data_IF_391186996008
#
_entry.id   IF_391186996008
#
_cell.length_a   1.000
_cell.length_b   1.000
_cell.length_c   1.000
_cell.angle_alpha   90.00
_cell.angle_beta   90.00
_cell.angle_gamma   90.00
#
_symmetry.space_group_name_H-M   'P 1'
#
loop_
_entity.id
_entity.type
_entity.pdbx_description
1 polymer ?
#
# COMPACT_ATOMS: atom_id res chain seq x y z
N UNK A 1 -28.08 16.53 -46.12
CA UNK A 1 -29.66 16.59 -46.71
C UNK A 1 -30.14 14.77 -46.38
N UNK A 2 -30.90 14.96 -45.06
CA UNK A 2 -32.47 14.86 -44.93
C UNK A 2 -33.01 15.03 -43.64
N UNK A 3 -34.13 15.63 -43.99
CA UNK A 3 -34.92 16.18 -43.06
C UNK A 3 -36.00 15.26 -41.89
N UNK A 4 -36.84 15.52 -41.07
CA UNK A 4 -37.45 15.98 -40.48
C UNK A 4 -38.57 14.34 -40.88
N UNK A 5 -39.11 14.02 -39.75
CA UNK A 5 -40.78 13.95 -39.60
C UNK A 5 -41.35 13.23 -38.21
N UNK A 6 -42.47 14.20 -37.73
CA UNK A 6 -42.86 14.20 -37.08
C UNK A 6 -44.17 13.56 -36.28
N UNK A 7 -44.42 13.16 -35.49
CA UNK A 7 -45.88 12.67 -35.13
C UNK A 7 -45.81 12.48 -33.79
N UNK A 8 -46.97 13.37 -33.66
CA UNK A 8 -47.67 13.45 -31.68
C UNK A 8 -48.64 12.36 -32.25
N UNK A 9 -48.74 11.68 -30.85
CA UNK A 9 -49.95 11.35 -30.19
C UNK A 9 -50.12 11.75 -29.29
N UNK A 10 -51.39 12.50 -28.99
CA UNK A 10 -52.56 12.72 -27.82
C UNK A 10 -53.01 11.31 -26.57
N UNK A 11 -52.39 11.72 -25.70
CA UNK A 11 -53.18 10.88 -24.72
C UNK A 11 -54.29 11.90 -23.93
N UNK A 12 -54.81 12.25 -23.96
CA UNK A 12 -55.78 12.81 -22.92
C UNK A 12 -55.73 11.77 -21.74
N UNK A 13 -55.68 12.09 -20.41
CA UNK A 13 -56.24 11.23 -19.47
C UNK A 13 -57.38 12.85 -18.65
N UNK A 14 -58.74 11.76 -18.42
CA UNK A 14 -59.64 12.40 -17.46
C UNK A 14 -59.92 12.73 -16.48
N UNK A 15 -60.42 14.00 -15.83
CA UNK A 15 -60.33 14.31 -14.43
C UNK A 15 -61.57 13.80 -13.97
N UNK A 16 -61.35 13.57 -12.86
CA UNK A 16 -62.71 13.36 -11.90
C UNK A 16 -63.34 14.70 -11.35
N UNK A 17 -64.50 14.88 -11.64
CA UNK A 17 -65.04 15.98 -10.96
C UNK A 17 -65.21 16.22 -9.20
N UNK A 18 -65.37 17.27 -8.73
CA UNK A 18 -65.59 17.04 -6.96
C UNK A 18 -66.93 17.04 -6.75
N UNK A 19 -66.93 16.84 -5.44
CA UNK A 19 -68.38 16.39 -4.36
C UNK A 19 -68.27 18.03 -3.85
N UNK A 20 -69.43 18.77 -3.39
CA UNK A 20 -69.55 19.70 -2.79
C UNK A 20 -70.08 19.36 -1.60
N UNK A 21 -69.38 20.21 -0.06
CA UNK A 21 -70.14 20.71 0.83
C UNK A 21 -69.84 19.73 2.32
N UNK A 22 -69.23 20.97 3.23
CA UNK A 22 -69.52 20.27 4.38
C UNK A 22 -68.39 20.31 5.91
N UNK A 23 -67.61 21.42 6.02
CA UNK A 23 -67.43 21.07 6.93
C UNK A 23 -66.54 22.62 8.04
N UNK A 24 -66.86 22.05 8.92
CA UNK A 24 -66.44 23.20 10.10
C UNK A 24 -64.92 23.46 9.90
N UNK A 25 -64.18 24.50 10.64
CA UNK A 25 -62.93 25.07 10.33
C UNK A 25 -62.48 24.29 11.72
N UNK A 26 -61.35 23.59 11.36
CA UNK A 26 -60.35 22.65 12.71
C UNK A 26 -59.32 23.45 13.34
N UNK A 27 -59.29 24.58 14.41
CA UNK A 27 -58.62 25.05 15.42
C UNK A 27 -57.09 24.99 14.54
N UNK A 28 -56.59 26.15 14.31
CA UNK A 28 -55.00 26.76 13.80
C UNK A 28 -54.52 26.28 15.30
N UNK A 29 -54.67 25.54 16.48
CA UNK A 29 -53.85 25.33 17.54
C UNK A 29 -53.50 23.94 17.29
N UNK A 30 -54.10 22.95 16.82
CA UNK A 30 -54.29 21.53 16.51
C UNK A 30 -52.54 21.21 14.91
N UNK A 31 -52.83 21.57 14.47
CA UNK A 31 -52.26 21.75 12.92
C UNK A 31 -50.58 22.17 13.19
N UNK A 32 -50.32 22.79 14.55
CA UNK A 32 -49.38 23.30 15.45
C UNK A 32 -48.12 22.15 15.92
N UNK A 33 -49.15 21.86 16.63
CA UNK A 33 -48.80 20.66 17.87
C UNK A 33 -48.15 19.25 16.58
N UNK A 34 -49.02 19.09 15.52
CA UNK A 34 -48.95 17.82 14.91
C UNK A 34 -47.33 18.36 14.17
N UNK A 35 -47.17 19.34 13.48
CA UNK A 35 -46.00 20.29 12.69
C UNK A 35 -44.51 19.78 13.87
N UNK A 36 -44.53 20.29 15.45
CA UNK A 36 -43.39 20.51 16.18
C UNK A 36 -43.55 18.65 16.76
N UNK A 37 -44.60 17.82 16.94
CA UNK A 37 -44.31 16.19 17.34
C UNK A 37 -43.59 15.70 15.89
N UNK A 38 -43.42 16.01 14.56
CA UNK A 38 -42.90 15.40 13.27
C UNK A 38 -41.43 15.87 12.52
N UNK A 39 -40.88 16.81 14.03
CA UNK A 39 -39.74 17.11 13.76
C UNK A 39 -38.60 16.25 14.42
N UNK A 40 -38.63 14.92 15.00
CA UNK A 40 -37.79 14.19 15.32
C UNK A 40 -36.76 13.59 14.31
N UNK A 41 -35.56 14.05 14.16
CA UNK A 41 -34.62 13.85 13.05
C UNK A 41 -34.17 12.25 13.52
N UNK A 42 -34.80 12.17 11.82
CA UNK A 42 -34.32 10.63 11.19
C UNK A 42 -32.84 10.45 11.61
N UNK A 43 -32.61 9.73 12.22
CA UNK A 43 -30.65 9.35 11.79
C UNK A 43 -30.48 8.96 10.78
N UNK A 44 -31.21 8.57 10.19
CA UNK A 44 -30.72 8.10 8.75
C UNK A 44 -30.73 9.77 7.86
N UNK A 45 -31.61 10.53 7.99
CA UNK A 45 -31.48 11.84 7.31
C UNK A 45 -30.31 12.72 7.62
N UNK A 46 -30.16 12.91 8.47
CA UNK A 46 -29.10 13.70 9.38
C UNK A 46 -27.49 13.31 8.95
N UNK A 47 -27.27 11.69 9.10
CA UNK A 47 -26.08 11.22 8.00
C UNK A 47 -25.82 10.96 6.78
N UNK A 48 -27.20 11.40 6.10
CA UNK A 48 -27.05 11.89 4.67
C UNK A 48 -26.59 12.83 4.08
N UNK A 49 -27.21 14.05 4.85
CA UNK A 49 -27.43 15.29 4.90
C UNK A 49 -25.80 15.71 5.18
N UNK A 50 -25.14 15.14 6.13
CA UNK A 50 -23.53 15.05 6.30
C UNK A 50 -22.99 14.30 5.77
N UNK A 51 -23.04 13.52 4.95
CA UNK A 51 -22.13 12.69 3.53
C UNK A 51 -22.48 13.80 2.55
N UNK A 52 -23.73 14.41 2.09
CA UNK A 52 -23.37 15.61 1.41
C UNK A 52 -23.01 16.60 1.57
N UNK A 53 -22.97 17.19 2.71
CA UNK A 53 -22.24 18.74 2.60
C UNK A 53 -20.41 18.17 3.04
N UNK A 54 -20.08 16.55 2.91
CA UNK A 54 -18.79 16.27 2.74
C UNK A 54 -18.12 16.37 1.48
N UNK A 55 -19.23 15.38 0.64
CA UNK A 55 -18.78 15.32 -0.94
C UNK A 55 -18.87 17.11 -1.13
N UNK A 56 -19.81 17.87 -1.19
CA UNK A 56 -20.20 19.41 -1.40
C UNK A 56 -18.57 20.15 -0.99
N UNK A 57 -17.75 19.91 0.23
CA UNK A 57 -16.58 20.39 0.64
C UNK A 57 -15.35 19.74 -0.24
N UNK A 58 -15.37 18.70 -0.44
CA UNK A 58 -14.07 17.87 -1.06
C UNK A 58 -14.46 18.14 -2.72
N UNK A 59 -15.53 18.60 -2.93
CA UNK A 59 -15.82 18.42 -4.44
C UNK A 59 -15.18 21.04 -4.44
N UNK A 60 -15.01 21.22 -3.34
CA UNK A 60 -14.15 22.56 -3.67
C UNK A 60 -12.72 22.21 -3.86
N UNK A 61 -12.42 23.07 -4.97
CA UNK A 61 -10.66 22.73 -5.56
C UNK A 61 -10.13 24.06 -4.19
N UNK A 62 -10.40 25.30 -3.58
CA UNK A 62 -10.28 25.56 -2.37
C UNK A 62 -10.17 24.89 -0.44
N UNK A 63 -10.73 23.38 -0.89
CA UNK A 63 -10.79 23.32 0.45
C UNK A 63 -9.70 22.14 0.45
N UNK A 64 -8.93 22.54 1.80
CA UNK A 64 -8.01 21.85 2.49
C UNK A 64 -8.54 20.44 3.16
N UNK A 65 -8.66 19.50 2.78
CA UNK A 65 -8.79 18.00 4.07
C UNK A 65 -7.86 18.07 4.95
N UNK A 66 -7.98 18.41 6.36
CA UNK A 66 -7.10 18.33 7.02
C UNK A 66 -7.85 17.03 8.08
N UNK A 67 -7.21 16.53 8.87
CA UNK A 67 -6.85 15.46 10.08
C UNK A 67 -6.57 16.22 11.33
N UNK A 68 -7.17 16.40 12.09
CA UNK A 68 -6.63 16.32 13.55
C UNK A 68 -5.79 15.04 14.17
N UNK A 69 -4.71 15.52 15.14
CA UNK A 69 -4.05 14.14 15.53
C UNK A 69 -4.70 13.58 16.09
N UNK A 70 -5.87 14.09 17.10
CA UNK A 70 -6.68 13.01 17.87
C UNK A 70 -7.69 12.20 16.80
N UNK A 71 -7.79 12.88 15.47
CA UNK A 71 -8.51 11.46 14.83
C UNK A 71 -7.94 11.08 14.51
N UNK A 72 -6.38 11.23 13.70
CA UNK A 72 -5.18 10.20 13.55
C UNK A 72 -5.36 9.08 14.53
N UNK A 73 -5.14 9.69 15.86
CA UNK A 73 -5.01 8.57 17.32
C UNK A 73 -6.23 7.69 17.01
N UNK A 74 -7.56 7.78 16.83
CA UNK A 74 -9.11 7.15 16.97
C UNK A 74 -9.19 6.73 15.86
N UNK A 75 -9.03 6.69 14.87
CA UNK A 75 -8.97 5.76 13.55
C UNK A 75 -7.63 4.56 13.30
N UNK A 76 -8.59 3.80 13.01
CA UNK A 76 -7.47 2.56 12.51
C UNK A 76 -6.68 2.22 11.33
N UNK A 77 -5.25 3.04 10.99
CA UNK A 77 -5.16 2.73 9.79
C UNK A 77 -4.28 1.66 9.29
N UNK A 78 -4.47 0.66 8.44
CA UNK A 78 -4.20 -0.75 8.67
C UNK A 78 -3.20 -0.55 7.85
N UNK A 79 -2.14 -1.50 8.52
CA UNK A 79 -1.00 -1.41 8.15
C UNK A 79 -0.42 -2.85 6.83
N UNK A 80 -0.19 -2.28 5.87
CA UNK A 80 0.18 -2.93 5.12
C UNK A 80 1.86 -4.15 5.46
N UNK A 81 1.34 -5.13 5.05
CA UNK A 81 2.47 -6.25 6.04
C UNK A 81 3.79 -5.83 4.80
N UNK A 82 5.12 -5.84 5.27
CA UNK A 82 5.85 -6.16 4.36
C UNK A 82 6.23 -7.30 3.33
N UNK A 83 6.99 -6.69 1.68
CA UNK A 83 7.05 -7.88 1.45
C UNK A 83 7.88 -8.77 1.50
N UNK A 84 8.85 -8.24 2.38
CA UNK A 84 10.20 -8.69 3.46
C UNK A 84 10.64 -7.88 4.17
N UNK A 85 10.34 -8.67 5.63
CA UNK A 85 10.24 -8.32 6.82
C UNK A 85 11.71 -7.92 7.29
N UNK A 86 11.98 -6.42 7.36
CA UNK A 86 13.46 -5.95 8.04
C UNK A 86 13.93 -5.52 6.73
N UNK A 87 13.37 -5.31 5.22
CA UNK A 87 14.20 -5.35 4.22
C UNK A 87 13.27 -4.75 3.11
N UNK A 88 12.19 -5.26 2.86
CA UNK A 88 11.35 -4.31 2.02
C UNK A 88 9.91 -4.40 2.18
N UNK A 89 9.40 -2.91 2.27
CA UNK A 89 8.18 -2.50 2.66
C UNK A 89 7.29 -1.97 1.08
N UNK A 90 6.00 -2.26 1.28
CA UNK A 90 5.27 -1.10 0.53
C UNK A 90 5.57 0.44 0.39
N UNK A 91 5.54 0.65 -0.88
CA UNK A 91 5.82 2.16 -1.26
C UNK A 91 6.93 2.01 -3.07
N UNK A 92 7.79 2.92 -2.64
CA UNK A 92 8.76 2.92 -4.13
C UNK A 92 9.86 3.38 -3.87
N UNK A 93 10.68 2.43 -4.17
CA UNK A 93 12.06 2.35 -4.01
C UNK A 93 13.40 2.27 -5.51
N UNK A 94 14.37 3.07 -5.52
CA UNK A 94 15.50 2.55 -6.01
C UNK A 94 16.22 1.42 -6.08
N UNK A 95 16.63 1.14 -7.32
CA UNK A 95 17.72 -0.03 -6.81
C UNK A 95 18.79 0.37 -7.86
N UNK A 96 19.96 0.90 -7.66
CA UNK A 96 20.73 1.39 -8.23
C UNK A 96 21.77 0.59 -8.36
N UNK A 97 22.58 0.47 -9.32
CA UNK A 97 24.27 0.25 -9.36
C UNK A 97 24.75 0.78 -10.87
N UNK A 98 26.10 -0.12 -11.08
CA UNK A 98 26.95 0.49 -12.64
C UNK A 98 26.34 -0.76 -13.12
N UNK A 99 26.33 -0.86 -14.72
CA UNK A 99 26.22 -1.57 -15.67
C UNK A 99 27.03 -2.81 -15.68
N UNK A 100 26.59 -4.05 -15.43
CA UNK A 100 27.06 -5.10 -15.52
C UNK A 100 27.05 -5.62 -14.27
N UNK A 101 26.78 -4.97 -13.18
CA UNK A 101 27.15 -5.18 -11.32
C UNK A 101 26.30 -6.53 -11.07
N UNK A 102 25.23 -6.85 -11.80
CA UNK A 102 24.71 -7.84 -11.66
C UNK A 102 22.50 -7.86 -10.91
N UNK A 103 22.68 -6.27 -11.16
CA UNK A 103 21.12 -6.21 -10.67
C UNK A 103 20.10 -6.72 -11.19
N UNK A 104 19.76 -7.53 -12.64
CA UNK A 104 18.59 -7.79 -12.90
C UNK A 104 18.81 -9.47 -12.22
N UNK A 105 20.20 -10.29 -11.80
CA UNK A 105 19.72 -11.35 -11.28
C UNK A 105 19.28 -10.90 -10.28
N UNK A 106 19.73 -10.32 -9.14
CA UNK A 106 19.23 -9.92 -7.58
C UNK A 106 17.58 -9.76 -8.12
N UNK A 107 17.33 -8.75 -8.79
CA UNK A 107 15.57 -8.49 -9.56
C UNK A 107 15.51 -9.63 -9.35
N UNK A 108 15.68 -11.02 -10.29
CA UNK A 108 15.13 -11.91 -10.68
C UNK A 108 14.79 -12.82 -9.33
N UNK A 109 16.32 -13.09 -8.57
CA UNK A 109 16.34 -14.11 -7.48
C UNK A 109 14.99 -13.32 -6.81
N UNK A 110 14.95 -11.70 -5.73
CA UNK A 110 14.45 -11.35 -5.23
C UNK A 110 12.47 -11.64 -5.57
N UNK A 111 12.30 -11.45 -6.71
CA UNK A 111 11.26 -11.77 -7.62
C UNK A 111 10.50 -13.08 -7.49
N UNK A 112 11.62 -14.46 -7.01
CA UNK A 112 11.28 -15.74 -7.33
C UNK A 112 11.09 -15.85 -5.52
N UNK A 113 12.09 -15.54 -4.99
CA UNK A 113 11.47 -15.47 -3.34
C UNK A 113 10.56 -15.09 -3.05
N UNK A 114 10.02 -13.51 -3.36
CA UNK A 114 8.52 -13.16 -3.14
C UNK A 114 6.94 -14.09 -3.70
N UNK A 115 7.61 -14.69 -5.38
CA UNK A 115 6.35 -15.52 -5.72
C UNK A 115 6.24 -16.61 -5.01
N UNK A 116 6.95 -17.34 -4.36
CA UNK A 116 7.31 -18.50 -3.67
C UNK A 116 6.94 -18.44 -2.45
N UNK A 117 7.39 -17.45 -1.44
CA UNK A 117 7.06 -17.45 -0.01
C UNK A 117 8.50 -17.89 0.47
N UNK A 118 9.72 -17.98 -0.13
CA UNK A 118 10.44 -18.74 0.43
C UNK A 118 11.60 -17.20 1.25
N UNK A 119 12.39 -17.47 2.03
CA UNK A 119 12.70 -16.65 2.68
C UNK A 119 14.27 -16.53 2.18
N UNK A 120 14.45 -14.77 2.11
CA UNK A 120 15.42 -14.47 1.09
C UNK A 120 16.46 -14.08 2.30
N UNK A 121 17.98 -14.59 2.12
CA UNK A 121 18.82 -14.72 2.89
C UNK A 121 18.35 -14.92 4.51
N UNK A 122 17.74 -15.50 4.90
CA UNK A 122 17.10 -15.70 6.51
C UNK A 122 15.74 -14.37 6.92
N UNK A 123 15.56 -13.34 5.93
CA UNK A 123 14.33 -12.85 6.23
C UNK A 123 13.71 -13.36 5.61
N UNK A 124 12.08 -13.60 6.54
CA UNK A 124 10.82 -13.90 6.67
C UNK A 124 10.10 -13.15 5.00
N UNK A 125 9.88 -13.62 3.70
CA UNK A 125 8.92 -13.11 3.06
C UNK A 125 7.40 -13.49 2.52
N UNK A 126 7.06 -12.48 2.85
CA UNK A 126 5.04 -12.89 2.24
C UNK A 126 4.78 -12.68 0.52
N UNK A 127 4.79 -13.97 0.63
CA UNK A 127 4.46 -14.72 -0.53
C UNK A 127 2.87 -13.60 -1.28
N UNK A 128 3.70 -13.62 -2.27
CA UNK A 128 2.50 -12.64 -3.16
C UNK A 128 2.72 -12.97 -5.07
N UNK A 129 2.06 -12.16 -5.47
CA UNK A 129 2.20 -12.31 -7.23
C UNK A 129 3.68 -10.72 -7.72
N UNK A 130 4.34 -11.39 -8.10
CA UNK A 130 5.07 -10.44 -8.54
C UNK A 130 5.39 -10.17 -10.36
N UNK A 131 4.93 -8.48 -10.34
CA UNK A 131 5.22 -8.16 -11.79
C UNK A 131 6.36 -7.88 -12.23
N UNK A 132 7.25 -8.25 -12.92
CA UNK A 132 8.82 -7.96 -13.70
C UNK A 132 8.15 -7.44 -14.63
N UNK A 133 8.70 -5.83 -15.22
CA UNK A 133 8.56 -5.41 -16.53
C UNK A 133 10.32 -5.27 -16.75
N UNK A 134 10.46 -6.50 -17.43
CA UNK A 134 12.20 -6.73 -18.13
C UNK A 134 12.42 -6.65 -19.49
N UNK A 135 12.30 -4.91 -19.18
CA UNK A 135 11.87 -3.83 -20.40
C UNK A 135 13.71 -3.70 -21.64
N UNK A 136 14.34 -4.73 -20.86
CA UNK A 136 16.16 -4.71 -21.48
C UNK A 136 16.24 -6.22 -22.22
N UNK A 137 15.39 -6.66 -21.83
CA UNK A 137 15.32 -8.38 -22.20
C UNK A 137 14.22 -8.78 -23.00
N UNK A 138 14.58 -10.66 -23.35
CA UNK A 138 13.62 -10.69 -24.11
C UNK A 138 13.27 -12.35 -23.66
N UNK A 139 12.14 -12.81 -24.08
CA UNK A 139 11.88 -14.12 -23.05
C UNK A 139 12.46 -15.33 -23.86
N UNK A 140 13.42 -15.17 -24.37
CA UNK A 140 14.44 -16.43 -24.47
C UNK A 140 15.78 -16.51 -23.20
N UNK A 141 16.17 -14.62 -23.15
CA UNK A 141 17.09 -14.37 -22.26
C UNK A 141 16.75 -14.50 -20.91
N UNK A 142 15.71 -14.26 -21.02
CA UNK A 142 14.87 -14.45 -19.20
C UNK A 142 14.76 -15.86 -18.95
N UNK A 143 13.79 -16.77 -19.90
CA UNK A 143 13.95 -18.81 -20.10
C UNK A 143 15.33 -18.73 -19.46
N UNK A 144 16.47 -18.86 -20.12
CA UNK A 144 17.93 -19.61 -19.99
C UNK A 144 18.02 -18.72 -18.60
N UNK A 145 18.25 -17.44 -18.36
CA UNK A 145 18.91 -17.12 -16.74
C UNK A 145 17.71 -17.63 -15.74
N UNK A 146 16.51 -17.65 -15.68
CA UNK A 146 15.62 -18.40 -14.78
C UNK A 146 16.00 -19.86 -14.60
N UNK A 147 16.14 -20.78 -15.76
CA UNK A 147 16.45 -21.88 -16.06
C UNK A 147 17.85 -22.07 -15.12
N UNK A 148 18.86 -21.62 -14.96
CA UNK A 148 20.34 -21.52 -14.80
C UNK A 148 19.88 -20.98 -13.13
N UNK A 149 19.53 -20.01 -12.82
CA UNK A 149 19.23 -19.92 -11.36
C UNK A 149 18.39 -20.44 -10.52
N UNK A 150 17.07 -21.02 -10.65
CA UNK A 150 16.17 -21.85 -10.60
C UNK A 150 15.88 -22.84 -10.93
N UNK A 151 16.83 -23.79 -12.22
CA UNK A 151 16.17 -24.89 -12.60
C UNK A 151 14.68 -25.00 -13.39
N UNK A 152 13.61 -26.44 -13.13
CA UNK A 152 12.64 -26.45 -13.31
C UNK A 152 11.73 -26.03 -12.27
N UNK A 153 11.86 -25.43 -11.25
CA UNK A 153 11.09 -25.07 -10.08
C UNK A 153 10.43 -23.87 -10.79
N UNK A 154 9.10 -23.72 -11.12
CA UNK A 154 8.34 -22.63 -11.65
C UNK A 154 7.33 -22.03 -10.82
N UNK A 155 6.62 -20.84 -10.87
CA UNK A 155 5.36 -20.36 -10.46
C UNK A 155 4.83 -19.59 -11.54
N UNK A 156 3.41 -19.39 -11.34
CA UNK A 156 2.34 -18.51 -11.96
C UNK A 156 2.38 -17.32 -11.17
N UNK A 157 3.05 -17.25 -9.87
CA UNK A 157 3.18 -15.77 -9.26
C UNK A 157 3.75 -14.75 -9.78
N UNK A 158 4.50 -15.12 -10.86
CA UNK A 158 6.06 -14.42 -11.05
C UNK A 158 5.48 -14.31 -12.29
N UNK A 159 5.06 -12.68 -13.25
CA UNK A 159 5.16 -12.27 -14.27
C UNK A 159 5.87 -11.88 -15.09
N UNK A 160 6.29 -11.94 -16.14
CA UNK A 160 7.25 -10.81 -17.08
C UNK A 160 6.61 -10.47 -18.08
N UNK A 161 6.56 -9.24 -18.16
CA UNK A 161 6.75 -7.96 -19.26
C UNK A 161 7.97 -7.60 -19.61
N UNK A 162 8.30 -7.98 -21.62
CA UNK A 162 9.27 -7.70 -21.93
C UNK A 162 8.84 -5.97 -22.49
N UNK A 163 7.60 -5.66 -22.62
CA UNK A 163 7.37 -4.73 -23.09
C UNK A 163 6.16 -3.58 -22.79
N UNK A 164 6.30 -2.41 -22.29
CA UNK A 164 4.82 -1.73 -21.67
C UNK A 164 5.16 -0.39 -22.43
N UNK A 165 3.76 0.47 -21.95
CA UNK A 165 3.70 1.88 -22.54
C UNK A 165 5.09 2.56 -21.55
N UNK A 166 5.32 3.96 -22.34
CA UNK A 166 6.23 5.12 -21.21
C UNK A 166 4.70 5.44 -20.49
N UNK A 167 5.28 5.93 -19.43
CA UNK A 167 4.85 7.17 -18.21
C UNK A 167 4.22 8.42 -18.73
N UNK A 168 2.75 8.32 -18.16
CA UNK A 168 1.71 9.64 -18.74
C UNK A 168 1.42 9.36 -19.89
N UNK A 169 1.91 8.19 -20.74
CA UNK A 169 0.93 7.56 -21.85
C UNK A 169 0.41 6.54 -21.44
N UNK A 170 -0.51 6.08 -20.40
CA UNK A 170 -0.58 4.34 -20.59
C UNK A 170 0.00 3.49 -19.40
N UNK A 171 1.26 3.72 -18.94
CA UNK A 171 1.89 2.69 -18.20
C UNK A 171 1.04 2.29 -16.93
N UNK A 172 0.59 3.87 -16.25
CA UNK A 172 0.16 3.65 -14.70
C UNK A 172 -1.27 2.95 -14.64
N UNK A 173 -1.91 3.45 -16.21
CA UNK A 173 -3.46 2.14 -16.20
C UNK A 173 -3.34 0.73 -16.92
N UNK A 174 -2.26 0.64 -17.34
CA UNK A 174 -1.96 -1.03 -17.31
C UNK A 174 -1.21 -1.24 -15.86
N UNK A 175 -0.61 -0.58 -15.12
CA UNK A 175 -0.11 -1.24 -13.87
C UNK A 175 -1.58 -1.66 -12.87
N UNK A 176 -2.19 -0.32 -12.76
CA UNK A 176 -3.67 -0.89 -12.33
C UNK A 176 -4.66 -1.40 -12.68
N UNK A 177 -4.69 -1.81 -13.75
CA UNK A 177 -5.00 -2.98 -14.33
C UNK A 177 -4.76 -4.18 -14.04
N UNK A 178 -3.20 -4.77 -14.10
CA UNK A 178 -2.68 -5.34 -13.58
C UNK A 178 -2.99 -5.78 -11.92
N UNK A 179 -2.96 -4.98 -11.36
CA UNK A 179 -3.30 -5.11 -9.82
C UNK A 179 -4.44 -5.56 -9.68
N UNK A 180 -5.69 -5.19 -10.07
CA UNK A 180 -6.86 -5.52 -9.94
C UNK A 180 -7.09 -6.94 -10.56
N UNK A 181 -6.51 -7.23 -11.53
CA UNK A 181 -6.50 -8.82 -12.13
C UNK A 181 -5.37 -9.58 -11.41
N UNK A 182 -5.06 -8.89 -10.50
CA UNK A 182 -3.85 -9.91 -9.50
C UNK A 182 -4.03 -9.39 -7.98
N UNK A 183 -5.03 -9.20 -7.09
CA UNK A 183 -5.17 -8.31 -6.12
C UNK A 183 -4.34 -8.79 -5.22
N UNK A 184 -3.91 -10.32 -5.03
CA UNK A 184 -2.32 -10.44 -4.00
C UNK A 184 -0.95 -10.18 -4.86
N UNK A 185 -1.15 -8.92 -5.23
CA UNK A 185 0.33 -8.27 -5.98
C UNK A 185 0.98 -7.26 -4.80
N UNK A 186 2.13 -8.10 -4.59
CA UNK A 186 3.10 -7.69 -3.24
C UNK A 186 3.89 -6.99 -4.73
N UNK A 187 4.68 -6.89 -5.09
CA UNK A 187 5.61 -6.54 -6.31
C UNK A 187 5.77 -6.37 -7.46
N UNK A 188 5.99 -5.53 -7.50
CA UNK A 188 6.12 -4.36 -9.23
C UNK A 188 7.54 -4.17 -9.45
N UNK A 189 8.30 -4.71 -9.70
CA UNK A 189 9.86 -4.33 -10.70
C UNK A 189 9.86 -3.97 -11.95
N UNK A 190 10.56 -2.65 -12.29
CA UNK A 190 10.78 -1.65 -13.31
C UNK A 190 12.02 -2.23 -14.01
N UNK A 191 12.68 -2.48 -14.83
CA UNK A 191 13.95 -3.08 -15.22
C UNK A 191 14.32 -2.52 -16.71
N UNK A 192 14.43 -1.49 -17.05
CA UNK A 192 15.07 0.21 -16.28
C UNK A 192 13.95 1.55 -16.05
N UNK A 193 13.77 1.67 -15.00
CA UNK A 193 13.47 2.83 -15.01
C UNK A 193 13.56 4.07 -16.70
N UNK A 194 14.88 4.24 -17.44
CA UNK A 194 14.93 4.49 -17.97
C UNK A 194 13.57 4.07 -19.82
N UNK A 195 13.29 3.03 -19.37
CA UNK A 195 12.51 2.33 -20.54
C UNK A 195 11.27 3.20 -20.20
N UNK A 196 10.78 3.72 -19.35
CA UNK A 196 9.52 4.08 -19.12
C UNK A 196 9.06 5.44 -19.09
N UNK A 197 10.59 5.94 -19.60
CA UNK A 197 9.92 7.82 -19.15
C UNK A 197 9.88 8.57 -20.67
N UNK A 198 9.44 9.32 -20.82
CA UNK A 198 8.95 9.91 -21.60
C UNK A 198 10.10 10.13 -22.53
N UNK A 199 9.93 9.71 -24.13
CA UNK A 199 11.10 10.45 -25.10
C UNK A 199 10.28 11.77 -25.41
N UNK A 200 10.75 12.85 -24.62
CA UNK A 200 10.62 14.62 -25.00
C UNK A 200 11.02 14.93 -23.57
N UNK A 201 11.56 16.06 -23.82
CA UNK A 201 12.00 17.25 -22.67
C UNK A 201 13.53 17.22 -22.12
N UNK A 202 13.60 18.41 -21.09
CA UNK A 202 14.69 18.52 -20.76
C UNK A 202 15.04 17.13 -19.39
N UNK A 203 15.49 16.04 -19.99
CA UNK A 203 15.25 14.65 -19.99
C UNK A 203 16.26 14.27 -18.09
N UNK A 204 16.43 15.49 -17.76
CA UNK A 204 17.81 15.66 -16.75
C UNK A 204 17.75 17.16 -15.29
N UNK A 205 16.43 17.21 -15.75
CA UNK A 205 15.79 18.06 -14.68
C UNK A 205 15.87 17.74 -13.14
N UNK A 206 15.94 18.03 -12.01
CA UNK A 206 15.43 17.87 -10.59
C UNK A 206 13.91 17.97 -10.36
N UNK A 207 13.12 18.40 -11.39
CA UNK A 207 11.74 18.68 -11.36
C UNK A 207 10.68 17.40 -12.12
N UNK A 208 12.06 16.96 -13.40
CA UNK A 208 11.42 15.81 -14.00
C UNK A 208 11.74 14.73 -13.54
N UNK A 209 12.91 14.31 -12.77
CA UNK A 209 13.12 13.58 -12.32
C UNK A 209 12.37 13.07 -10.96
N UNK A 210 12.22 14.63 -10.07
CA UNK A 210 10.85 14.13 -8.81
C UNK A 210 9.44 13.87 -9.37
N UNK A 211 9.35 14.49 -10.38
CA UNK A 211 7.75 14.24 -10.92
C UNK A 211 7.87 12.75 -11.29
N UNK A 212 8.86 12.04 -12.07
CA UNK A 212 8.48 11.04 -12.63
C UNK A 212 8.44 9.81 -11.23
N UNK A 213 9.20 10.06 -10.69
CA UNK A 213 9.49 9.33 -9.31
C UNK A 213 7.92 9.45 -8.07
N UNK A 214 7.74 10.48 -8.35
CA UNK A 214 6.33 10.98 -7.24
C UNK A 214 5.20 10.42 -7.89
N UNK A 215 4.72 10.12 -9.34
CA UNK A 215 4.03 9.89 -10.28
C UNK A 215 3.77 8.25 -9.77
N UNK A 216 5.14 7.39 -10.15
CA UNK A 216 4.85 6.20 -9.08
C UNK A 216 4.74 5.77 -7.82
N UNK A 217 5.26 6.78 -7.20
CA UNK A 217 4.96 6.55 -6.01
C UNK A 217 3.55 6.58 -5.39
N UNK A 218 3.07 7.49 -6.01
CA UNK A 218 1.16 7.31 -6.25
C UNK A 218 0.45 6.59 -6.47
N UNK A 219 1.15 6.15 -7.62
CA UNK A 219 0.66 4.32 -8.05
C UNK A 219 0.74 3.47 -7.08
N UNK A 220 1.94 3.86 -6.57
CA UNK A 220 2.39 2.31 -5.61
C UNK A 220 1.67 2.41 -4.09
N UNK A 221 1.16 3.79 -4.02
CA UNK A 221 0.53 4.05 -2.89
C UNK A 221 -1.25 3.66 -2.55
N UNK A 222 -1.93 4.14 -3.87
CA UNK A 222 -3.05 3.86 -4.32
C UNK A 222 -3.56 2.04 -4.38
N UNK A 223 -2.60 1.64 -4.85
CA UNK A 223 -2.21 0.13 -5.59
C UNK A 223 -1.95 -0.86 -4.06
N UNK A 224 -1.28 -0.11 -3.04
CA UNK A 224 -0.89 -1.07 -1.71
C UNK A 224 0.45 -1.97 -2.40
N UNK A 225 1.25 -1.59 -3.14
CA UNK A 225 2.21 -2.64 -4.25
C UNK A 225 3.67 -1.75 -3.33
N UNK A 226 4.67 -2.80 -3.44
CA UNK A 226 6.28 -2.32 -3.50
C UNK A 226 6.39 -2.11 -5.10
N UNK A 227 6.94 -1.24 -5.26
CA UNK A 227 7.17 -0.80 -6.65
C UNK A 227 8.78 -0.59 -6.71
N UNK A 228 9.60 -1.40 -7.28
CA UNK A 228 11.33 -1.20 -7.28
C UNK A 228 11.24 -1.07 -8.39
N UNK A 229 12.28 0.25 -8.37
CA UNK A 229 12.61 1.18 -9.85
C UNK A 229 14.25 0.81 -10.28
N UNK A 230 14.97 0.12 -11.24
CA UNK A 230 15.88 -0.64 -11.56
C UNK A 230 16.74 0.76 -12.11
N UNK A 231 17.80 1.42 -11.57
CA UNK A 231 18.65 2.59 -12.37
C UNK A 231 20.00 2.27 -12.64
N UNK A 232 20.65 2.95 -12.71
CA UNK A 232 22.48 2.93 -12.95
C UNK A 232 22.70 4.28 -12.63
N UNK A 233 24.32 3.44 -11.97
CA UNK A 233 24.85 4.94 -11.13
C UNK A 233 25.37 5.53 -12.16
N UNK A 234 26.35 6.91 -11.91
CA UNK A 234 27.48 7.70 -12.30
C UNK A 234 28.61 7.24 -12.03
N UNK A 235 29.40 7.25 -13.07
CA UNK A 235 31.11 7.10 -12.86
C UNK A 235 31.42 7.69 -11.85
N UNK A 236 31.29 9.05 -11.61
CA UNK A 236 31.68 9.62 -10.31
C UNK A 236 31.93 9.16 -9.06
N UNK A 237 32.94 9.41 -8.47
CA UNK A 237 33.01 8.99 -6.87
C UNK A 237 31.95 10.41 -6.10
N UNK A 238 31.13 10.21 -5.15
CA UNK A 238 30.66 10.72 -4.39
C UNK A 238 31.12 10.64 -2.21
N UNK A 239 30.82 11.65 -1.90
CA UNK A 239 31.21 11.39 -0.37
C UNK A 239 30.03 10.79 0.18
N UNK A 240 28.55 10.91 -0.38
CA UNK A 240 27.40 10.36 -0.26
C UNK A 240 28.08 9.13 -1.23
N UNK A 241 27.69 7.49 -0.69
CA UNK A 241 27.37 6.49 -1.88
C UNK A 241 26.02 6.87 -2.43
N UNK A 242 24.81 6.74 -2.02
CA UNK A 242 23.51 7.25 -2.90
C UNK A 242 23.63 8.56 -3.72
N UNK A 243 24.56 9.12 -4.02
CA UNK A 243 24.65 10.74 -4.92
C UNK A 243 25.11 10.02 -5.80
N UNK A 244 25.69 8.69 -6.19
CA UNK A 244 25.96 8.13 -7.18
C UNK A 244 25.05 7.89 -7.69
N UNK A 245 23.97 7.77 -7.81
CA UNK A 245 22.59 7.62 -8.18
C UNK A 245 22.52 8.59 -9.38
N UNK A 246 22.21 7.78 -10.59
CA UNK A 246 22.70 8.52 -11.91
C UNK A 246 21.27 9.18 -12.73
N UNK A 247 20.93 10.43 -12.32
CA UNK A 247 20.47 11.54 -12.46
C UNK A 247 20.33 12.54 -11.45
N UNK A 248 19.19 13.47 -11.31
CA UNK A 248 19.33 14.18 -10.13
C UNK A 248 19.27 13.60 -8.31
N UNK A 249 19.40 14.06 -7.31
CA UNK A 249 19.33 14.13 -5.85
C UNK A 249 17.67 14.21 -5.68
N UNK A 250 16.62 14.52 -6.74
CA UNK A 250 14.98 14.09 -7.21
C UNK A 250 14.81 12.61 -7.36
N UNK A 251 15.33 11.93 -7.68
CA UNK A 251 15.18 10.83 -7.74
C UNK A 251 14.88 9.97 -6.32
N UNK A 252 15.81 10.33 -5.44
CA UNK A 252 16.36 9.71 -3.97
C UNK A 252 14.90 10.44 -3.18
N UNK A 253 14.88 11.56 -3.26
CA UNK A 253 14.25 12.45 -2.44
C UNK A 253 12.68 12.05 -2.99
N UNK A 254 12.14 11.71 -3.55
CA UNK A 254 11.21 11.30 -4.08
C UNK A 254 10.25 9.72 -3.71
N UNK A 255 11.75 8.99 -3.86
CA UNK A 255 11.54 7.62 -3.27
C UNK A 255 11.11 7.43 -1.55
N UNK A 256 11.00 6.16 -1.29
CA UNK A 256 10.80 5.55 0.06
C UNK A 256 11.76 5.15 0.60
N UNK A 257 13.34 4.68 -0.51
CA UNK A 257 14.18 4.20 -0.01
C UNK A 257 15.04 4.15 -1.14
N UNK A 258 16.40 2.96 -0.97
CA UNK A 258 17.48 2.83 -2.13
C UNK A 258 17.72 2.46 -1.59
N UNK A 259 18.18 0.91 -2.48
CA UNK A 259 19.46 0.18 -2.94
C UNK A 259 20.29 0.21 -3.52
N UNK A 260 21.55 0.30 -3.35
CA UNK A 260 23.01 0.69 -3.79
C UNK A 260 23.37 -0.86 -4.01
N UNK A 261 23.51 -1.51 -5.31
CA UNK A 261 24.53 -2.18 -5.56
C UNK A 261 25.93 -2.51 -6.31
N UNK A 262 27.14 -2.58 -5.15
CA UNK A 262 28.59 -2.29 -5.57
C UNK A 262 29.33 -2.94 -5.63
N UNK A 263 30.35 -3.56 -6.64
CA UNK A 263 31.58 -4.45 -6.59
C UNK A 263 32.28 -3.42 -6.52
N UNK A 264 33.86 -4.00 -5.67
CA UNK A 264 35.06 -3.30 -5.58
C UNK A 264 35.70 -3.33 -6.90
N UNK A 265 35.54 -4.66 -7.60
CA UNK A 265 36.59 -4.89 -8.75
C UNK A 265 35.09 -5.72 -9.61
N UNK A 266 35.29 -5.58 -11.21
CA UNK A 266 34.55 -6.21 -11.91
C UNK A 266 34.52 -7.40 -12.02
N UNK A 267 35.56 -8.19 -11.77
CA UNK A 267 36.26 -9.76 -12.18
C UNK A 267 35.64 -10.41 -9.93
N UNK A 268 35.47 -9.17 -9.14
CA UNK A 268 35.36 -9.95 -8.23
C UNK A 268 33.85 -10.74 -7.89
N UNK A 269 33.34 -11.89 -7.00
CA UNK A 269 32.33 -12.78 -6.93
C UNK A 269 31.28 -11.83 -5.86
N UNK A 270 31.73 -10.93 -5.52
CA UNK A 270 31.61 -10.03 -4.06
C UNK A 270 31.16 -8.90 -4.33
N UNK A 271 29.79 -8.06 -3.94
CA UNK A 271 29.52 -7.05 -3.95
C UNK A 271 28.74 -6.77 -2.30
N UNK A 272 28.66 -5.55 -2.36
CA UNK A 272 28.52 -4.83 -1.39
C UNK A 272 26.70 -4.17 -1.79
N UNK A 273 25.69 -4.31 -0.73
CA UNK A 273 24.30 -3.93 -0.97
C UNK A 273 24.30 -2.96 -0.21
N UNK A 274 24.35 -1.61 0.01
CA UNK A 274 23.78 -0.78 0.62
C UNK A 274 22.30 -0.53 0.85
N UNK A 275 21.52 -0.46 1.88
CA UNK A 275 19.91 0.28 1.65
C UNK A 275 19.88 1.15 3.09
N UNK A 276 18.97 2.02 2.19
CA UNK A 276 18.60 3.42 3.32
C UNK A 276 16.95 3.30 3.03
N UNK A 277 16.27 4.10 3.80
CA UNK A 277 14.79 4.43 3.48
C UNK A 277 13.97 5.15 4.59
N UNK A 278 13.09 5.52 4.43
CA UNK A 278 12.46 6.49 5.26
C UNK A 278 11.92 6.03 6.59
N UNK A 279 11.71 4.65 6.77
CA UNK A 279 11.02 4.28 7.46
C UNK A 279 11.75 2.39 7.89
N UNK A 280 12.88 2.51 7.70
CA UNK A 280 13.67 1.46 8.13
C UNK A 280 14.89 2.07 8.45
N UNK A 281 15.69 1.29 9.14
CA UNK A 281 17.09 1.89 9.38
C UNK A 281 18.49 1.24 7.82
N UNK A 282 19.03 2.01 8.01
CA UNK A 282 20.29 1.47 7.24
C UNK A 282 21.10 0.60 7.45
N UNK A 283 21.21 -0.57 6.41
CA UNK A 283 21.62 -1.80 6.31
C UNK A 283 22.79 -1.82 5.42
N UNK A 284 24.18 -3.04 5.63
CA UNK A 284 24.49 -3.22 4.08
C UNK A 284 25.01 -4.73 4.57
N UNK A 285 24.84 -4.91 3.29
CA UNK A 285 24.98 -6.50 2.95
C UNK A 285 25.97 -6.60 1.91
N UNK A 286 26.89 -7.63 2.83
CA UNK A 286 28.03 -8.50 1.85
C UNK A 286 27.67 -9.73 1.55
N UNK A 287 27.64 -10.02 0.31
CA UNK A 287 27.25 -10.67 -1.12
C UNK A 287 28.27 -11.73 -1.78
N UNK A 288 27.94 -12.45 -1.79
CA UNK A 288 28.76 -13.31 -2.77
C UNK A 288 27.78 -14.01 -3.96
N UNK A 289 28.01 -14.04 -5.00
CA UNK A 289 27.56 -14.40 -6.15
C UNK A 289 28.09 -15.85 -6.51
N UNK A 290 27.14 -16.84 -6.30
CA UNK A 290 27.28 -18.37 -6.62
C UNK A 290 27.84 -18.21 -8.91
N UNK A 291 28.63 -19.10 -8.50
CA UNK A 291 29.39 -19.17 -10.37
C UNK A 291 28.29 -19.98 -10.84
N UNK A 292 27.63 -20.65 -10.40
CA UNK A 292 27.36 -21.92 -10.90
C UNK A 292 25.76 -21.23 -11.56
N UNK A 293 24.59 -21.05 -10.37
CA UNK A 293 23.33 -20.46 -10.26
C UNK A 293 23.19 -19.11 -10.39
N UNK A 294 23.99 -18.23 -10.39
CA UNK A 294 24.17 -16.73 -10.85
C UNK A 294 23.37 -15.97 -9.49
N UNK A 295 22.78 -16.79 -8.36
CA UNK A 295 22.30 -16.19 -7.43
C UNK A 295 23.05 -15.74 -6.39
N UNK A 296 22.60 -14.67 -5.56
CA UNK A 296 23.40 -13.94 -4.55
C UNK A 296 23.05 -14.16 -3.40
N UNK A 297 24.22 -14.52 -2.27
CA UNK A 297 24.50 -15.54 -1.12
C UNK A 297 24.77 -14.56 0.03
N UNK A 298 24.39 -14.22 1.01
CA UNK A 298 24.71 -13.54 2.20
C UNK A 298 25.52 -13.88 3.09
N UNK A 299 26.67 -12.83 3.18
CA UNK A 299 27.95 -13.44 3.81
C UNK A 299 27.87 -12.89 5.14
N UNK A 300 27.55 -11.78 5.50
CA UNK A 300 27.01 -10.98 6.87
C UNK A 300 25.99 -9.65 6.43
N UNK A 301 26.06 -9.23 7.44
CA UNK A 301 25.01 -7.67 7.24
C UNK A 301 26.07 -6.99 8.58
N UNK A 302 26.11 -5.50 8.27
CA UNK A 302 26.01 -4.45 9.02
C UNK A 302 24.38 -3.82 9.62
N UNK A 303 24.24 -3.65 10.38
CA UNK A 303 23.00 -2.68 10.61
C UNK A 303 22.84 -2.11 12.11
N UNK A 304 23.15 -1.10 11.91
CA UNK A 304 22.35 -0.67 13.23
C UNK A 304 21.09 -1.08 13.98
N UNK A 305 21.57 -1.86 14.54
CA UNK A 305 20.43 -2.86 15.26
C UNK A 305 19.43 -2.11 16.35
N UNK A 306 18.96 -1.40 16.47
CA UNK A 306 17.83 -1.18 16.83
C UNK A 306 16.71 -2.12 16.82
N UNK A 307 16.13 -2.98 17.45
CA UNK A 307 15.45 -3.99 17.86
C UNK A 307 14.24 -3.04 18.30
N UNK A 308 13.15 -2.85 18.23
CA UNK A 308 11.90 -2.24 19.07
C UNK A 308 12.17 -3.87 19.76
N UNK A 309 11.72 -3.12 21.32
CA UNK A 309 11.17 -3.92 22.13
C UNK A 309 10.15 -4.53 22.49
N UNK A 310 9.77 -5.85 22.32
CA UNK A 310 8.55 -6.43 22.25
C UNK A 310 7.35 -5.13 23.40
N UNK A 311 6.38 -5.36 22.24
CA UNK A 311 4.87 -4.50 23.28
C UNK A 311 4.29 -5.36 24.62
N UNK A 312 4.84 -4.76 25.94
CA UNK A 312 4.28 -5.72 26.91
C UNK A 312 2.47 -6.13 26.84
N UNK A 313 2.13 -4.68 26.20
CA UNK A 313 0.11 -4.83 26.23
C UNK A 313 0.07 -5.16 24.99
N UNK A 314 0.88 -5.86 23.81
CA UNK A 314 0.50 -6.48 22.86
C UNK A 314 0.88 -8.21 23.06
N UNK A 315 1.83 -8.44 23.83
CA UNK A 315 2.07 -9.39 24.10
C UNK A 315 0.54 -10.26 25.56
N UNK A 316 0.51 -8.87 26.42
CA UNK A 316 -0.39 -9.39 27.06
C UNK A 316 -1.87 -9.53 26.91
N UNK A 317 -2.43 -9.17 25.37
CA UNK A 317 -3.22 -9.77 24.42
C UNK A 317 -3.23 -10.29 23.74
N UNK A 318 -1.72 -11.22 23.43
CA UNK A 318 -1.64 -12.40 22.96
C UNK A 318 -1.98 -13.65 23.63
N UNK A 319 -1.94 -13.02 24.85
CA UNK A 319 -2.05 -14.14 26.09
C UNK A 319 -3.42 -14.35 26.71
N UNK A 320 -3.80 -13.35 25.93
CA UNK A 320 -5.74 -13.10 26.23
C UNK A 320 -6.10 -14.04 25.33
N UNK A 321 -6.01 -14.00 23.90
CA UNK A 321 -6.92 -14.48 23.07
C UNK A 321 -5.79 -15.88 22.23
N UNK A 322 -5.99 -16.80 22.53
CA UNK A 322 -5.38 -18.63 22.44
C UNK A 322 -6.46 -19.33 21.04
N UNK A 323 -5.82 -20.05 20.87
CA UNK A 323 -6.60 -20.87 20.11
C UNK A 323 -7.72 -21.54 20.77
N UNK A 324 -7.74 -21.50 22.00
CA UNK A 324 -8.64 -22.35 22.89
C UNK A 324 -10.11 -20.75 23.27
N UNK A 325 -9.38 -19.58 23.03
CA UNK A 325 -10.22 -18.70 23.38
C UNK A 325 -9.59 -17.78 21.94
N UNK A 326 -10.29 -17.60 20.87
CA UNK A 326 -10.05 -17.19 19.77
C UNK A 326 -10.53 -15.85 19.92
N UNK A 327 -11.51 -15.38 20.16
CA UNK A 327 -12.06 -14.10 20.07
C UNK A 327 -11.96 -13.72 21.50
N UNK A 328 -12.01 -12.14 21.94
CA UNK A 328 -12.54 -11.34 22.48
C UNK A 328 -13.50 -10.47 22.65
N UNK A 329 -14.24 -9.50 23.11
CA UNK A 329 -14.87 -8.94 22.81
C UNK A 329 -15.69 -8.36 23.69
N UNK A 330 -15.73 -6.92 24.33
CA UNK A 330 -15.65 -5.96 25.38
C UNK A 330 -15.32 -4.43 25.18
N UNK A 331 -15.48 -3.60 26.33
CA UNK A 331 -15.21 -2.13 26.11
C UNK A 331 -13.93 -2.14 26.64
N UNK A 332 -12.97 -1.09 26.25
CA UNK A 332 -11.80 -0.57 27.11
C UNK A 332 -11.91 -0.52 28.06
N UNK A 333 -12.87 0.00 29.09
CA UNK A 333 -12.68 -0.76 30.38
C UNK A 333 -12.18 -1.73 30.71
N UNK A 334 -13.40 -2.56 30.28
CA UNK A 334 -13.29 -4.29 30.22
C UNK A 334 -11.81 -4.87 29.94
N UNK A 335 -11.11 -4.28 28.86
CA UNK A 335 -10.29 -4.84 28.58
C UNK A 335 -9.18 -4.83 29.35
N UNK A 336 -8.43 -3.54 30.03
CA UNK A 336 -7.69 -2.58 31.18
C UNK A 336 -7.81 -3.72 32.03
N UNK A 337 -9.62 -4.35 32.27
CA UNK A 337 -9.57 -5.13 33.34
C UNK A 337 -8.87 -6.13 33.16
N UNK A 338 -9.04 -6.77 31.91
CA UNK A 338 -8.50 -8.39 31.74
C UNK A 338 -7.12 -8.54 31.42
N UNK A 339 -6.01 -7.54 30.62
CA UNK A 339 -5.26 -7.24 30.77
C UNK A 339 -4.09 -6.69 32.32
N UNK A 340 -5.11 -6.27 33.33
CA UNK A 340 -4.37 -6.26 34.52
C UNK A 340 -3.25 -5.22 34.43
N UNK A 341 -3.23 -3.94 33.39
CA UNK A 341 -2.69 -3.04 33.17
C UNK A 341 -3.42 -1.53 33.71
N UNK A 342 -2.48 -0.66 34.61
CA UNK A 342 -3.00 1.11 34.57
C UNK A 342 -3.23 1.74 33.80
N UNK A 343 -3.10 1.80 32.73
CA UNK A 343 -3.18 2.20 31.68
C UNK A 343 -5.17 2.60 31.40
N UNK A 344 -5.23 4.24 31.63
CA UNK A 344 -6.42 4.96 31.21
C UNK A 344 -7.04 3.97 30.26
N UNK A 345 -8.53 3.70 29.87
CA UNK A 345 -9.02 2.94 28.92
C UNK A 345 -9.06 3.59 27.47
N UNK A 346 -9.20 5.10 27.25
CA UNK A 346 -8.46 5.59 26.27
C UNK A 346 -7.50 5.66 25.87
N UNK A 347 -6.18 5.57 26.39
CA UNK A 347 -5.20 5.29 26.00
C UNK A 347 -4.40 4.25 25.74
N UNK A 348 -5.45 2.90 26.33
CA UNK A 348 -4.90 1.64 25.63
C UNK A 348 -6.05 1.52 24.73
N UNK A 349 -6.87 1.91 24.28
CA UNK A 349 -7.64 2.08 22.92
C UNK A 349 -7.18 2.61 21.35
N UNK A 350 -6.22 3.77 22.16
CA UNK A 350 -5.44 4.91 20.96
C UNK A 350 -4.25 3.85 20.97
N UNK A 351 -3.53 3.44 21.64
CA UNK A 351 -2.24 2.43 21.41
C UNK A 351 -2.47 1.44 20.38
N UNK A 352 -3.84 0.84 20.92
CA UNK A 352 -4.04 -0.46 19.97
C UNK A 352 -4.43 -0.02 18.72
N UNK A 353 -5.08 1.38 18.17
CA UNK A 353 -5.77 1.73 17.13
C UNK A 353 -4.28 1.74 16.39
N UNK A 354 -2.85 2.25 17.03
CA UNK A 354 -1.85 3.03 16.54
C UNK A 354 -1.02 1.01 16.27
N UNK A 355 -1.09 0.30 16.84
CA UNK A 355 -0.44 -0.96 16.96
C UNK A 355 -1.27 -2.12 16.31
N UNK A 356 -2.96 -1.70 15.45
CA UNK A 356 -4.05 -2.74 15.30
C UNK A 356 -2.93 -3.56 14.13
N UNK A 357 -2.03 -3.00 13.11
CA UNK A 357 -1.45 -3.71 12.30
C UNK A 357 -0.42 -4.64 12.41
N UNK A 358 0.02 -4.48 14.06
CA UNK A 358 1.36 -4.99 14.63
C UNK A 358 1.03 -6.24 15.03
N UNK A 359 -0.15 -5.88 15.66
CA UNK A 359 -1.14 -6.90 16.72
C UNK A 359 -1.39 -8.04 15.60
N UNK A 360 -1.75 -7.52 14.51
CA UNK A 360 -2.15 -8.49 13.05
C UNK A 360 -0.83 -9.26 12.92
N UNK A 361 0.10 -8.70 12.63
CA UNK A 361 1.15 -9.65 11.78
C UNK A 361 2.04 -10.00 12.23
N UNK A 362 2.52 -9.61 13.93
CA UNK A 362 2.97 -10.47 14.70
C UNK A 362 2.76 -11.51 15.50
N UNK A 363 0.93 -11.45 15.55
CA UNK A 363 0.31 -12.11 16.69
C UNK A 363 -0.81 -12.55 16.00
N UNK A 364 -1.35 -12.79 14.71
CA UNK A 364 -2.24 -12.87 14.18
C UNK A 364 -3.49 -12.22 14.93
N UNK A 365 -3.95 -11.56 15.35
CA UNK A 365 -4.71 -11.19 16.11
C UNK A 365 -5.28 -9.91 15.61
N UNK A 366 -6.29 -9.98 14.86
CA UNK A 366 -7.04 -8.32 14.10
C UNK A 366 -7.93 -7.97 15.09
N UNK A 367 -7.74 -6.28 15.45
CA UNK A 367 -8.46 -5.91 16.31
C UNK A 367 -9.11 -4.59 15.63
N UNK A 368 -10.32 -4.92 16.26
CA UNK A 368 -11.64 -3.74 15.97
C UNK A 368 -11.77 -2.72 16.98
N UNK A 369 -12.44 -1.64 16.49
CA UNK A 369 -12.88 -0.71 17.41
C UNK A 369 -13.95 -0.16 16.85
N UNK A 370 -15.07 -0.44 17.38
CA UNK A 370 -16.37 -0.05 16.61
C UNK A 370 -17.23 1.03 17.32
N UNK A 371 -17.62 1.55 16.68
CA UNK A 371 -18.72 3.09 17.73
C UNK A 371 -20.13 2.50 17.19
N UNK A 372 -21.22 2.36 18.29
CA UNK A 372 -22.74 1.83 18.45
C UNK A 372 -23.33 3.07 19.21
N UNK A 373 -24.63 2.90 19.34
CA UNK A 373 -25.51 3.91 20.28
C UNK A 373 -24.91 3.76 21.92
N UNK A 374 -24.89 2.04 21.93
CA UNK A 374 -24.37 1.49 23.44
C UNK A 374 -22.95 2.22 23.86
N UNK A 375 -22.05 2.64 22.93
CA UNK A 375 -21.01 3.00 23.41
C UNK A 375 -19.80 2.87 21.91
N UNK A 376 -18.31 2.74 22.91
CA UNK A 376 -17.38 1.78 22.04
C UNK A 376 -17.27 0.53 22.43
N UNK A 377 -16.68 -0.17 21.33
CA UNK A 377 -16.63 -1.73 21.81
C UNK A 377 -15.77 -1.91 20.95
N UNK A 378 -14.89 -2.73 21.07
CA UNK A 378 -13.49 -3.24 20.75
C UNK A 378 -13.37 -5.12 20.62
N UNK A 379 -13.31 -5.81 19.37
CA UNK A 379 -13.66 -7.06 19.44
C UNK A 379 -11.56 -7.56 18.77
N UNK A 380 -11.38 -8.56 19.36
CA UNK A 380 -10.21 -9.04 19.21
C UNK A 380 -10.28 -10.60 18.63
N UNK A 381 -9.82 -10.84 17.33
CA UNK A 381 -10.22 -12.32 17.02
C UNK A 381 -8.63 -13.04 16.42
N UNK A 382 -8.76 -14.21 16.82
CA UNK A 382 -7.63 -14.93 16.03
C UNK A 382 -7.65 -15.48 15.33
N UNK A 383 -6.84 -14.94 14.10
CA UNK A 383 -6.57 -14.85 12.48
C UNK A 383 -6.21 -16.58 12.64
N UNK A 384 -6.41 -17.46 11.36
CA UNK A 384 -5.65 -18.82 11.51
C UNK A 384 -4.81 -18.23 10.71
N UNK A 385 -3.54 -18.58 10.95
CA UNK A 385 -1.92 -18.78 9.81
C UNK A 385 -2.16 -19.24 8.55
N UNK A 386 -1.90 -18.24 7.83
CA UNK A 386 -1.95 -18.67 6.67
C UNK A 386 -0.66 -19.55 6.14
N UNK A 387 -0.88 -20.75 6.24
CA UNK A 387 0.14 -21.92 6.04
C UNK A 387 0.77 -21.75 4.53
#
# INVERSE_FOLDING_TARGET
DWSSDVCSSDLTVPVPSAPTDGEQPISQTTAKSIAEETAENNPQEESLEEMLRDMRRMSDPAYLHTVSMNDLYQNIYQSRPPVIDGLLYPGTYLFAGAPKVGKSFLMAQLAYHVSMGLPLWGYPVHKGTVLYLALEDDHRRLQGRLYRMFGTEGTDNLLFAVYAKQLGVGLEEQLKKFVREHPNTKLIIIDTLQKIREAGGDKYSYANDYEVVGKLKRLADDCGVCLLLVHHTRKQQADDKFDMISGTNGLLGAADGAFLLQKEKRTDGSAVLDVAGRDQQDQRFYLTKDKERLIWTLERTETEAWTEPPDPVLEAIAALVTVEKPTWGGTATELVAALQTDMKPNALAMRLNVRAGKLLTDYHIRYENSRSHAGRSISLTLEPSQA
#
